data_IF_879204798546
#
_entry.id   IF_879204798546
#
_cell.length_a   1.000
_cell.length_b   1.000
_cell.length_c   1.000
_cell.angle_alpha   90.00
_cell.angle_beta   90.00
_cell.angle_gamma   90.00
#
_symmetry.space_group_name_H-M   'P 1'
#
loop_
_entity.id
_entity.type
_entity.pdbx_description
1 polymer ?
#
# COMPACT_ATOMS: atom_id res chain seq x y z
N UNK A 1 4.88 -25.85 11.96
CA UNK A 1 3.89 -24.97 11.23
C UNK A 1 4.01 -23.63 11.24
N UNK A 2 4.80 -22.63 11.82
CA UNK A 2 5.53 -21.79 11.70
C UNK A 2 6.11 -21.34 10.43
N UNK A 3 7.27 -22.30 10.18
CA UNK A 3 8.07 -22.39 9.06
C UNK A 3 7.44 -22.87 8.08
N UNK A 4 6.63 -23.51 7.32
CA UNK A 4 6.32 -23.86 6.56
C UNK A 4 5.82 -21.49 5.37
N UNK A 5 4.86 -21.24 7.04
CA UNK A 5 4.42 -20.08 6.51
C UNK A 5 5.56 -18.81 6.50
N UNK A 6 6.62 -19.40 6.99
CA UNK A 6 7.84 -18.03 6.83
C UNK A 6 8.52 -18.33 5.26
N UNK A 7 9.16 -20.07 4.99
CA UNK A 7 9.12 -20.52 3.94
C UNK A 7 8.46 -19.44 2.59
N UNK A 8 7.00 -19.66 2.73
CA UNK A 8 6.16 -19.10 2.00
C UNK A 8 6.39 -17.92 1.67
N UNK A 9 6.68 -16.36 2.62
CA UNK A 9 6.59 -15.46 3.15
C UNK A 9 7.89 -15.22 2.37
N UNK A 10 9.16 -15.16 2.77
CA UNK A 10 10.45 -15.41 2.20
C UNK A 10 10.41 -15.63 0.84
N UNK A 11 9.56 -16.83 0.24
CA UNK A 11 10.11 -17.38 -1.36
C UNK A 11 9.09 -15.74 -2.29
N UNK A 12 7.88 -15.56 -1.57
CA UNK A 12 7.41 -14.35 -2.20
C UNK A 12 7.93 -13.05 -2.01
N UNK A 13 8.55 -12.90 -1.29
CA UNK A 13 9.60 -11.31 -0.24
C UNK A 13 10.87 -11.12 -0.98
N UNK A 14 11.19 -12.29 -1.94
CA UNK A 14 12.72 -12.02 -2.42
C UNK A 14 12.52 -11.22 -4.48
N UNK A 15 10.78 -11.07 -4.63
CA UNK A 15 10.43 -10.22 -5.70
C UNK A 15 9.57 -9.44 -5.44
N UNK A 16 9.00 -9.78 -4.55
CA UNK A 16 7.22 -8.67 -4.07
C UNK A 16 7.23 -8.49 -2.90
N UNK A 17 8.16 -8.28 -1.79
CA UNK A 17 8.07 -8.21 -0.10
C UNK A 17 6.53 -7.50 0.26
N UNK A 18 6.15 -6.76 -0.36
CA UNK A 18 4.90 -6.19 -0.40
C UNK A 18 3.77 -6.63 -0.19
N UNK A 19 3.83 -7.97 -1.54
CA UNK A 19 2.70 -8.41 -1.70
C UNK A 19 2.93 -9.66 -1.00
N UNK A 20 3.87 -10.16 -0.41
CA UNK A 20 4.60 -10.92 0.67
C UNK A 20 3.88 -10.71 1.77
N UNK A 21 3.86 -9.93 2.38
CA UNK A 21 3.60 -8.86 3.73
C UNK A 21 2.06 -8.69 3.70
N UNK A 22 1.51 -8.46 2.66
CA UNK A 22 0.01 -8.47 2.38
C UNK A 22 -0.50 -9.84 2.30
N UNK A 23 0.02 -10.98 1.52
CA UNK A 23 -0.46 -12.22 2.11
C UNK A 23 -0.41 -12.93 3.27
N UNK A 24 0.49 -12.56 4.21
CA UNK A 24 0.75 -12.73 5.69
C UNK A 24 -0.50 -11.87 6.50
N UNK A 25 -0.73 -10.81 6.24
CA UNK A 25 -1.87 -9.79 6.95
C UNK A 25 -3.23 -10.54 6.33
N UNK A 26 -3.55 -11.03 5.10
CA UNK A 26 -4.89 -11.95 5.33
C UNK A 26 -4.98 -13.58 6.11
N UNK A 27 -3.66 -14.23 6.04
CA UNK A 27 -3.41 -15.50 6.45
C UNK A 27 -3.52 -15.06 8.02
N UNK A 28 -3.06 -14.49 8.60
CA UNK A 28 -2.69 -13.98 9.80
C UNK A 28 -4.72 -13.66 10.49
N UNK A 29 -5.26 -13.25 9.92
CA UNK A 29 -6.44 -12.42 10.01
C UNK A 29 -7.31 -13.98 10.08
N UNK A 30 -7.57 -14.75 9.19
CA UNK A 30 -8.11 -16.21 8.87
C UNK A 30 -7.52 -16.60 10.69
N UNK A 31 -6.04 -17.40 10.70
CA UNK A 31 -5.84 -17.85 12.18
C UNK A 31 -6.49 -16.82 12.90
N UNK A 32 -6.09 -15.82 13.74
CA UNK A 32 -6.54 -14.93 14.57
C UNK A 32 -8.20 -15.37 14.94
N UNK A 33 -9.14 -15.45 14.07
CA UNK A 33 -10.45 -15.82 13.63
C UNK A 33 -10.52 -17.51 13.90
N UNK A 34 -9.73 -17.64 13.93
CA UNK A 34 -9.61 -19.51 14.13
C UNK A 34 -9.36 -19.96 15.68
N UNK A 35 -8.53 -19.39 16.26
CA UNK A 35 -8.04 -19.05 17.19
C UNK A 35 -9.12 -18.43 18.19
N UNK A 36 -9.51 -17.67 18.01
CA UNK A 36 -10.91 -16.97 18.80
C UNK A 36 -11.89 -18.13 18.95
N UNK A 37 -11.87 -19.02 17.88
CA UNK A 37 -13.42 -20.28 18.11
C UNK A 37 -12.76 -21.34 19.03
N UNK A 38 -11.72 -21.76 18.82
CA UNK A 38 -11.08 -22.54 19.48
C UNK A 38 -10.75 -23.42 18.75
N UNK A 39 -10.92 -23.17 17.48
CA UNK A 39 -10.70 -24.33 15.95
C UNK A 39 -8.64 -24.60 16.12
N UNK A 40 -8.17 -23.79 16.20
CA UNK A 40 -6.62 -24.15 16.46
C UNK A 40 -6.02 -23.51 17.93
N UNK A 41 -5.31 -23.60 18.82
CA UNK A 41 -4.84 -23.17 20.15
C UNK A 41 -4.16 -21.85 20.07
N UNK A 42 -3.08 -21.12 19.10
CA UNK A 42 -3.01 -19.91 18.45
C UNK A 42 -2.76 -19.52 17.00
N UNK A 43 -2.36 -18.62 16.66
CA UNK A 43 -2.38 -17.87 15.47
C UNK A 43 -0.55 -18.38 15.08
N UNK A 44 -0.71 -19.15 14.28
CA UNK A 44 1.06 -19.51 14.21
C UNK A 44 1.76 -17.95 13.31
N UNK A 45 1.12 -17.39 12.97
CA UNK A 45 1.92 -16.01 12.06
C UNK A 45 1.90 -14.64 12.94
N UNK A 46 1.49 -15.26 14.73
CA UNK A 46 1.52 -14.08 15.69
C UNK A 46 3.02 -13.49 15.67
N UNK A 47 3.60 -12.38 15.78
CA UNK A 47 4.83 -11.69 16.16
C UNK A 47 5.62 -11.82 14.50
N UNK A 48 4.76 -12.09 13.39
CA UNK A 48 5.81 -12.41 11.85
C UNK A 48 6.32 -10.28 11.69
N UNK A 49 7.30 -10.21 11.46
CA UNK A 49 7.74 -9.43 11.09
C UNK A 49 7.85 -9.35 9.22
N UNK A 50 7.90 -7.77 9.17
CA UNK A 50 7.34 -6.89 7.67
C UNK A 50 8.35 -7.17 6.95
N UNK A 51 8.50 -7.75 5.49
CA UNK A 51 9.25 -7.58 4.96
C UNK A 51 9.84 -5.91 3.97
N UNK A 52 8.61 -5.80 4.21
CA UNK A 52 8.29 -4.60 3.27
C UNK A 52 8.60 -3.01 3.64
N UNK A 53 9.55 -2.70 3.43
CA UNK A 53 10.09 -1.39 4.01
C UNK A 53 9.68 -0.16 2.74
N UNK A 54 9.46 0.82 3.06
CA UNK A 54 9.26 2.17 2.02
C UNK A 54 9.40 3.41 2.39
N UNK A 55 10.87 3.83 1.70
CA UNK A 55 10.78 5.39 1.42
C UNK A 55 9.78 5.96 0.01
N UNK A 56 8.96 7.35 0.57
CA UNK A 56 8.01 7.45 -0.70
C UNK A 56 8.61 9.10 -0.67
N UNK A 57 9.44 9.44 -0.12
CA UNK A 57 10.24 10.76 -0.93
C UNK A 57 10.60 11.28 -2.17
N UNK A 58 10.63 10.10 -2.90
CA UNK A 58 10.10 10.31 -4.51
C UNK A 58 9.46 10.52 -5.15
N UNK A 59 8.17 10.74 -5.05
CA UNK A 59 6.52 10.57 -5.04
C UNK A 59 6.41 11.99 -4.52
N UNK A 60 6.42 12.51 -3.54
CA UNK A 60 6.51 13.97 -2.96
C UNK A 60 6.97 15.05 -3.86
N UNK A 61 5.44 15.67 -4.58
CA UNK A 61 5.57 16.72 -5.02
C UNK A 61 5.94 18.03 -4.63
N UNK A 62 7.01 18.97 -5.40
CA UNK A 62 7.92 20.05 -4.66
C UNK A 62 7.53 21.29 -5.61
N UNK A 63 7.32 22.49 -4.84
CA UNK A 63 6.82 23.46 -5.70
C UNK A 63 7.63 23.36 -7.11
N UNK A 64 8.90 23.44 -6.81
CA UNK A 64 9.43 23.10 -8.23
C UNK A 64 9.16 22.19 -9.41
N UNK A 65 8.33 20.70 -9.14
CA UNK A 65 7.84 19.54 -9.45
C UNK A 65 6.02 20.47 -10.35
N UNK A 66 5.68 20.92 -9.52
CA UNK A 66 4.40 21.87 -10.31
C UNK A 66 4.36 22.77 -10.87
N UNK A 67 5.78 23.83 -10.73
CA UNK A 67 6.23 24.63 -11.86
C UNK A 67 6.21 24.20 -12.55
N UNK A 68 7.73 23.00 -12.81
CA UNK A 68 7.80 22.23 -14.32
C UNK A 68 6.64 21.60 -15.05
N UNK A 69 5.77 21.20 -14.21
CA UNK A 69 4.34 20.27 -14.51
C UNK A 69 3.49 21.57 -15.23
N UNK A 70 3.31 22.77 -14.47
CA UNK A 70 2.32 23.45 -15.26
C UNK A 70 3.47 24.48 -16.56
N UNK A 71 4.38 24.22 -16.73
CA UNK A 71 5.09 24.97 -17.80
C UNK A 71 4.80 23.92 -19.03
N UNK A 72 4.59 22.77 -19.03
CA UNK A 72 4.56 22.00 -20.34
C UNK A 72 3.39 21.61 -20.29
N UNK A 73 2.74 21.13 -18.85
CA UNK A 73 0.99 20.19 -19.74
C UNK A 73 -0.07 20.97 -20.24
N UNK A 74 -1.26 20.43 -20.66
CA UNK A 74 -2.02 20.95 -21.46
C UNK A 74 -3.38 21.26 -20.28
N UNK A 75 -4.16 22.50 -20.51
CA UNK A 75 -4.42 23.35 -19.60
C UNK A 75 -5.70 22.29 -18.65
N UNK A 76 -5.87 21.28 -19.46
CA UNK A 76 -6.91 20.06 -18.65
C UNK A 76 -6.32 19.84 -17.04
N UNK A 77 -4.78 19.00 -17.83
CA UNK A 77 -4.40 18.71 -16.41
C UNK A 77 -3.68 19.55 -15.62
N UNK A 78 -3.33 20.89 -16.02
CA UNK A 78 -3.11 21.94 -15.17
C UNK A 78 -4.19 22.44 -14.47
N UNK A 79 -5.61 22.42 -14.64
CA UNK A 79 -6.77 22.77 -13.99
C UNK A 79 -6.95 21.64 -12.98
N UNK A 80 -6.65 20.03 -13.50
CA UNK A 80 -6.89 19.12 -12.47
C UNK A 80 -5.85 19.04 -11.30
N UNK A 81 -4.93 19.53 -11.61
CA UNK A 81 -3.46 19.47 -10.72
C UNK A 81 -3.46 20.35 -9.40
N UNK A 82 -4.31 21.83 -10.19
CA UNK A 82 -4.97 22.52 -8.95
C UNK A 82 -5.71 22.42 -8.60
N UNK A 83 -7.12 21.30 -8.54
CA UNK A 83 -8.08 21.50 -8.08
C UNK A 83 -7.13 20.49 -6.64
N UNK A 84 -6.80 18.98 -7.35
CA UNK A 84 -6.34 18.36 -6.74
C UNK A 84 -5.07 18.98 -5.06
N UNK A 85 -4.55 19.94 -5.68
CA UNK A 85 -3.71 20.62 -4.76
C UNK A 85 -4.50 21.34 -3.67
N UNK A 86 -5.42 21.96 -3.92
CA UNK A 86 -6.39 22.66 -3.21
C UNK A 86 -7.48 22.36 -2.65
N UNK A 87 -8.00 21.13 -3.20
CA UNK A 87 -9.16 20.55 -2.43
C UNK A 87 -8.69 19.11 -1.60
N UNK A 88 -7.36 18.54 -1.97
CA UNK A 88 -6.67 16.80 -1.73
C UNK A 88 -7.65 15.82 -2.19
N UNK A 89 -8.63 16.30 -3.25
CA UNK A 89 -9.19 15.13 -3.18
C UNK A 89 -8.60 13.72 -4.12
N UNK A 90 -8.81 13.03 -4.39
CA UNK A 90 -8.48 11.73 -4.67
C UNK A 90 -8.37 11.81 -6.39
N UNK A 91 -8.16 11.50 -7.25
CA UNK A 91 -7.81 11.44 -8.69
C UNK A 91 -9.42 10.84 -9.53
N UNK A 92 -9.59 9.68 -8.69
CA UNK A 92 -10.93 9.44 -9.12
C UNK A 92 -12.49 10.30 -8.76
N UNK A 93 -12.60 10.98 -7.67
CA UNK A 93 -13.67 12.27 -7.46
C UNK A 93 -13.47 13.23 -8.57
N UNK A 94 -11.96 13.88 -8.47
CA UNK A 94 -11.74 14.94 -9.82
C UNK A 94 -12.39 14.81 -10.75
N UNK A 95 -12.40 13.29 -11.52
CA UNK A 95 -13.17 12.73 -12.34
C UNK A 95 -14.48 13.04 -12.42
N UNK A 96 -14.89 13.06 -11.50
CA UNK A 96 -16.48 13.18 -11.34
C UNK A 96 -16.84 14.39 -10.75
N UNK A 97 -16.48 15.14 -10.86
CA UNK A 97 -16.90 16.60 -10.64
C UNK A 97 -17.83 16.93 -11.51
N UNK A 98 -19.08 17.44 -11.20
CA UNK A 98 -19.86 18.14 -12.62
C UNK A 98 -20.14 19.47 -12.42
#
# INVERSE_FOLDING_TARGET
>A
MRAVFADYHEKIGQDRPREADNRMTVLSLVFSYAASRGTIKMNPLEGLERLYSADRSEIIWTEADILKFMAGAPVELQRALILAIHTGQRYGDLIRLR
#
